data_IF_112897668449
#
_entry.id   IF_112897668449
#
_cell.length_a   1.000
_cell.length_b   1.000
_cell.length_c   1.000
_cell.angle_alpha   90.00
_cell.angle_beta   90.00
_cell.angle_gamma   90.00
#
_symmetry.space_group_name_H-M   'P 1'
#
loop_
_entity.id
_entity.type
_entity.pdbx_description
1 polymer ?
#
# COMPACT_ATOMS: atom_id res chain seq x y z
N UNK A 1 -32.61 -3.94 -8.20
CA UNK A 1 -30.84 -2.88 -8.33
C UNK A 1 -30.01 -3.48 -7.34
N UNK A 2 -29.35 -4.44 -7.26
CA UNK A 2 -28.50 -4.90 -6.65
C UNK A 2 -27.76 -3.43 -5.82
N UNK A 3 -27.83 -3.40 -4.42
CA UNK A 3 -26.73 -2.71 -3.54
C UNK A 3 -25.84 -3.36 -3.53
N UNK A 4 -24.55 -2.64 -4.55
CA UNK A 4 -23.22 -2.34 -4.04
C UNK A 4 -23.01 -2.06 -2.85
N UNK A 5 -22.96 -2.77 -1.78
CA UNK A 5 -22.47 -2.92 -0.79
C UNK A 5 -21.31 -2.00 -1.07
N UNK A 6 -21.27 -0.64 -1.02
CA UNK A 6 -19.24 -0.09 -0.73
C UNK A 6 -18.71 -0.79 0.29
N UNK A 7 -17.77 -1.54 -0.53
CA UNK A 7 -16.28 -2.54 0.43
C UNK A 7 -15.59 -1.02 0.51
N UNK A 8 -15.36 -0.38 1.67
CA UNK A 8 -14.19 0.75 1.78
C UNK A 8 -13.23 0.01 1.40
N UNK A 9 -12.22 0.43 1.09
CA UNK A 9 -10.40 -0.40 1.20
C UNK A 9 -10.28 -0.26 2.59
N UNK A 10 -9.44 -1.66 2.72
CA UNK A 10 -8.92 -1.95 3.73
C UNK A 10 -7.68 -0.36 4.55
N UNK A 11 -7.10 0.03 3.37
CA UNK A 11 -5.94 1.11 3.61
C UNK A 11 -7.12 1.99 3.80
N UNK A 12 -7.68 2.54 3.33
CA UNK A 12 -8.72 3.81 3.65
C UNK A 12 -9.10 3.93 4.86
N UNK A 13 -9.80 2.55 5.53
CA UNK A 13 -10.68 2.34 6.86
C UNK A 13 -8.96 2.16 8.18
N UNK A 14 -8.22 2.08 7.21
CA UNK A 14 -6.93 2.16 8.72
C UNK A 14 -6.71 3.59 9.01
N UNK A 15 -6.35 4.20 7.32
CA UNK A 15 -6.26 5.73 7.77
C UNK A 15 -7.36 6.63 8.08
N UNK A 16 -8.53 6.16 8.01
CA UNK A 16 -9.50 6.59 8.94
C UNK A 16 -9.43 6.98 10.27
N UNK A 17 -9.40 5.50 10.54
CA UNK A 17 -9.27 5.23 11.84
C UNK A 17 -8.40 5.98 13.09
N UNK A 18 -6.77 6.30 11.87
CA UNK A 18 -5.92 6.77 12.81
C UNK A 18 -6.16 8.07 12.68
N UNK A 19 -7.02 9.28 11.99
CA UNK A 19 -7.78 10.48 11.87
C UNK A 19 -6.57 10.99 10.77
N UNK A 20 -6.44 10.23 10.17
CA UNK A 20 -5.43 10.83 8.93
C UNK A 20 -6.25 11.13 7.45
N UNK A 21 -6.14 11.87 6.93
CA UNK A 21 -6.97 12.51 5.77
C UNK A 21 -5.93 11.80 4.17
N UNK A 22 -4.77 11.51 4.51
CA UNK A 22 -4.46 11.15 3.26
C UNK A 22 -3.62 9.60 3.45
N UNK A 23 -3.41 8.76 2.44
CA UNK A 23 -2.90 7.34 2.61
C UNK A 23 -1.35 7.64 2.74
N UNK A 24 -0.86 7.08 3.24
CA UNK A 24 0.70 6.49 3.07
C UNK A 24 0.95 6.11 1.32
N UNK A 25 2.54 6.49 1.07
CA UNK A 25 2.56 5.64 0.09
C UNK A 25 2.71 4.39 -0.12
N UNK A 26 3.32 3.52 0.58
CA UNK A 26 2.61 1.91 0.56
C UNK A 26 1.00 1.62 0.37
N UNK A 27 0.12 2.14 1.11
CA UNK A 27 -1.71 1.87 1.26
C UNK A 27 -1.56 2.44 -0.11
N UNK A 28 -1.71 3.98 -1.13
CA UNK A 28 -1.68 4.05 -1.96
C UNK A 28 -1.40 3.52 -3.24
N UNK A 29 -0.21 2.78 -2.85
CA UNK A 29 0.62 1.78 -3.94
C UNK A 29 -0.59 0.34 -3.89
N UNK A 30 -0.45 0.16 -2.99
CA UNK A 30 -1.24 -1.29 -2.81
C UNK A 30 -2.76 -0.95 -3.42
N UNK A 31 -3.46 -0.04 -3.06
CA UNK A 31 -4.96 0.28 -3.20
C UNK A 31 -4.85 0.29 -4.80
N UNK A 32 -4.30 1.20 -5.65
CA UNK A 32 -3.91 1.28 -7.14
C UNK A 32 -4.10 -0.02 -7.67
N UNK A 33 -3.40 -0.79 -7.20
CA UNK A 33 -2.43 -1.81 -8.02
C UNK A 33 -3.78 -2.91 -8.25
N UNK A 34 -4.79 -3.21 -6.84
CA UNK A 34 -6.02 -3.54 -7.27
C UNK A 34 -6.68 -3.34 -8.29
N UNK A 35 -6.86 -2.33 -8.91
CA UNK A 35 -7.30 -1.97 -9.61
C UNK A 35 -6.44 -1.68 -11.02
N UNK A 36 -5.63 -2.46 -11.36
CA UNK A 36 -4.69 -2.96 -12.91
C UNK A 36 -3.71 -1.93 -12.75
N UNK A 37 -3.61 -0.81 -12.23
CA UNK A 37 -2.60 0.38 -12.16
C UNK A 37 -1.66 -0.19 -11.80
N UNK A 38 -0.44 -0.78 -12.84
CA UNK A 38 0.92 -1.04 -12.57
C UNK A 38 1.68 0.06 -11.67
N UNK A 39 2.19 -0.11 -10.46
CA UNK A 39 3.06 0.26 -9.37
C UNK A 39 4.50 -0.36 -9.22
N UNK A 40 5.46 0.16 -8.95
CA UNK A 40 6.66 0.04 -8.43
C UNK A 40 6.55 -1.01 -7.29
N UNK A 41 7.84 -2.41 -7.61
CA UNK A 41 7.44 -3.36 -6.35
C UNK A 41 8.58 -2.72 -5.18
N UNK A 42 7.74 -3.00 -4.32
CA UNK A 42 7.95 -1.95 -3.09
C UNK A 42 7.81 -2.68 -1.77
N UNK A 43 8.64 -2.13 -0.42
CA UNK A 43 7.92 -2.93 0.97
C UNK A 43 8.26 -2.11 1.82
N UNK A 44 7.57 -1.89 2.91
CA UNK A 44 7.88 -0.79 4.29
C UNK A 44 9.50 -1.95 4.99
N UNK A 45 10.49 -1.02 5.12
CA UNK A 45 11.39 -1.52 6.00
C UNK A 45 11.20 -1.18 7.18
N UNK A 46 11.70 -1.67 8.64
CA UNK A 46 11.26 -1.59 9.97
C UNK A 46 12.74 -1.23 10.79
N UNK A 47 13.46 -1.29 10.02
CA UNK A 47 14.69 -1.56 10.65
C UNK A 47 15.67 -1.37 9.08
N UNK A 48 17.15 -1.16 9.27
CA UNK A 48 18.22 -0.86 8.38
C UNK A 48 18.53 -2.36 7.71
N UNK A 49 18.64 -3.47 8.38
CA UNK A 49 18.39 -4.42 8.29
C UNK A 49 17.53 -5.68 7.16
N UNK A 50 16.40 -5.12 7.11
CA UNK A 50 15.02 -5.15 6.38
C UNK A 50 15.14 -4.59 5.37
N UNK A 51 15.52 -2.97 5.36
CA UNK A 51 15.85 -2.61 3.83
C UNK A 51 17.37 -3.18 3.26
N UNK A 52 17.98 -3.41 3.80
CA UNK A 52 18.95 -4.25 2.64
C UNK A 52 18.77 -5.34 2.07
N UNK A 53 17.71 -6.14 2.81
CA UNK A 53 16.91 -7.44 2.48
C UNK A 53 16.37 -7.23 1.14
N UNK A 54 15.46 -6.85 1.51
CA UNK A 54 14.80 -5.27 0.50
C UNK A 54 15.05 -5.41 -0.81
N UNK A 55 16.36 -4.54 -0.99
CA UNK A 55 16.72 -4.45 -1.91
C UNK A 55 17.36 -5.39 -2.94
N UNK A 56 18.69 -6.20 -1.78
CA UNK A 56 18.47 -7.25 -2.59
C UNK A 56 17.56 -8.40 -3.26
N UNK A 57 16.67 -8.20 -2.58
CA UNK A 57 15.17 -9.22 -3.34
C UNK A 57 14.26 -8.38 -4.51
N UNK A 58 14.11 -6.96 -4.14
CA UNK A 58 14.14 -5.82 -5.64
C UNK A 58 15.11 -6.16 -6.97
N UNK A 59 16.36 -5.80 -6.50
CA UNK A 59 17.55 -6.13 -7.14
C UNK A 59 17.82 -4.24 -7.37
N UNK A 60 19.07 -3.86 -7.31
CA UNK A 60 19.98 -3.03 -7.43
C UNK A 60 19.58 -2.25 -9.12
N UNK A 61 19.99 -0.94 -8.52
CA UNK A 61 19.63 -0.09 -10.10
C UNK A 61 21.30 -0.32 -10.36
#
# INVERSE_FOLDING_TARGET
MTQVSKIIPEEIQIALKEGRKILLEHEAKNLVSRYGIPVTKIQVARNEEEAVKIAERIGFP
#
